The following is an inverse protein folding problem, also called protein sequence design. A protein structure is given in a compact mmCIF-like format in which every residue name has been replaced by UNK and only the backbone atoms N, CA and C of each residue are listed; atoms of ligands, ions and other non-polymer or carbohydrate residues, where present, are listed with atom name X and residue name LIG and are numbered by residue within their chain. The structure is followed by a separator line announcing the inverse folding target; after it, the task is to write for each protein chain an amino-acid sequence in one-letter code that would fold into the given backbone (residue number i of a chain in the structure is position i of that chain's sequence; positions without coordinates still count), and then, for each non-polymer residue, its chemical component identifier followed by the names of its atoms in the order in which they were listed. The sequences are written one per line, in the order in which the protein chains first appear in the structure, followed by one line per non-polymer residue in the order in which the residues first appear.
data_IF_916288813850
#
_entry.id   IF_916288813850
#
_cell.length_a   1.000
_cell.length_b   1.000
_cell.length_c   1.000
_cell.angle_alpha   90.00
_cell.angle_beta   90.00
_cell.angle_gamma   90.00
#
_symmetry.space_group_name_H-M   'P 1'
#
loop_
_entity.id
_entity.type
_entity.pdbx_description
1 polymer ?
#
# COMPACT_ATOMS: atom_id res chain seq x y z
N UNK A 1 21.16 37.44 -16.80
CA UNK A 1 19.97 36.93 -17.00
C UNK A 1 20.40 35.36 -16.78
N UNK A 2 19.99 34.30 -15.69
CA UNK A 2 20.33 33.59 -15.26
C UNK A 2 19.17 32.95 -15.70
N UNK A 3 18.87 31.62 -16.98
CA UNK A 3 18.26 30.86 -17.47
C UNK A 3 18.02 29.77 -16.25
N UNK A 4 16.74 29.78 -15.87
CA UNK A 4 16.21 28.94 -14.87
C UNK A 4 16.57 27.48 -15.50
N UNK A 5 17.16 26.51 -15.09
CA UNK A 5 17.36 24.85 -15.39
C UNK A 5 15.54 24.70 -15.38
N UNK A 6 14.87 23.95 -16.47
CA UNK A 6 13.92 23.21 -16.78
C UNK A 6 13.84 22.52 -15.66
N UNK A 7 13.01 22.39 -14.44
CA UNK A 7 12.75 21.26 -13.86
C UNK A 7 11.98 19.84 -14.47
N UNK A 8 12.94 19.16 -14.10
CA UNK A 8 13.04 17.62 -14.86
C UNK A 8 11.36 16.80 -13.98
N UNK A 9 10.53 17.01 -15.13
CA UNK A 9 9.16 16.15 -14.92
C UNK A 9 9.33 15.07 -14.39
N UNK A 10 8.92 14.45 -13.26
CA UNK A 10 8.58 13.51 -12.31
C UNK A 10 7.78 12.46 -12.12
N UNK A 11 7.01 13.08 -12.84
CA UNK A 11 5.28 12.51 -12.77
C UNK A 11 5.29 10.94 -13.33
N UNK A 12 5.80 10.98 -14.69
CA UNK A 12 5.66 9.40 -15.16
C UNK A 12 7.07 8.13 -14.39
N UNK A 13 7.68 8.97 -13.89
CA UNK A 13 8.30 8.28 -12.45
C UNK A 13 7.46 7.98 -11.38
N UNK A 14 6.71 8.82 -11.16
CA UNK A 14 5.50 8.26 -9.80
C UNK A 14 4.23 7.37 -9.87
N UNK A 15 3.86 7.60 -11.36
CA UNK A 15 3.24 6.68 -12.23
C UNK A 15 3.76 5.03 -12.68
N UNK A 16 4.68 5.29 -12.87
CA UNK A 16 5.64 3.72 -12.86
C UNK A 16 5.39 2.88 -11.55
N UNK A 17 6.36 3.74 -10.43
CA UNK A 17 6.71 3.24 -9.50
C UNK A 17 5.28 2.80 -9.10
N UNK A 18 4.13 3.70 -8.84
CA UNK A 18 2.73 2.96 -8.63
C UNK A 18 2.20 1.98 -9.20
N UNK A 19 2.62 1.33 -10.59
CA UNK A 19 2.29 0.39 -10.69
C UNK A 19 3.43 -1.33 -10.28
N UNK A 20 4.86 -0.63 -10.40
CA UNK A 20 5.65 -1.67 -9.78
C UNK A 20 5.14 -2.19 -8.09
N UNK A 21 5.03 -1.20 -7.83
CA UNK A 21 4.36 -0.89 -5.69
C UNK A 21 3.24 -1.96 -5.98
N UNK A 22 2.39 -1.87 -6.98
CA UNK A 22 1.24 -2.79 -6.88
C UNK A 22 1.37 -3.93 -7.05
N UNK A 23 2.07 -4.45 -8.20
CA UNK A 23 2.73 -5.77 -8.78
C UNK A 23 3.84 -6.16 -7.53
N UNK A 24 4.42 -5.55 -7.44
CA UNK A 24 5.11 -6.04 -5.54
C UNK A 24 3.92 -6.64 -3.94
N UNK A 25 3.33 -5.68 -4.38
CA UNK A 25 2.23 -6.37 -3.06
C UNK A 25 1.61 -7.55 -3.23
N UNK A 26 1.07 -7.63 -4.67
CA UNK A 26 0.38 -8.61 -4.96
C UNK A 26 1.01 -10.16 -5.03
N UNK A 27 2.50 -9.89 -5.00
CA UNK A 27 3.07 -11.18 -4.74
C UNK A 27 3.72 -11.12 -3.37
N UNK A 28 3.75 -9.93 -2.47
CA UNK A 28 4.04 -9.98 -0.89
C UNK A 28 2.74 -11.00 -0.77
N UNK A 29 1.42 -10.45 -0.82
CA UNK A 29 0.38 -11.31 -0.29
C UNK A 29 0.36 -12.71 -0.44
N UNK A 30 0.62 -13.47 -1.67
CA UNK A 30 0.13 -14.46 -1.70
C UNK A 30 1.56 -15.39 -1.17
N UNK A 31 2.95 -15.24 -1.23
CA UNK A 31 4.02 -15.29 -0.39
C UNK A 31 3.32 -15.76 1.34
N UNK A 32 3.19 -14.67 1.58
CA UNK A 32 2.66 -15.04 3.56
C UNK A 32 1.27 -15.54 3.26
N UNK A 33 0.49 -15.72 2.37
CA UNK A 33 -0.61 -17.01 2.57
C UNK A 33 -0.25 -18.11 2.91
N UNK A 34 0.86 -18.47 1.44
CA UNK A 34 1.46 -19.78 1.71
C UNK A 34 2.51 -20.42 2.61
N UNK A 35 2.72 -19.70 3.65
CA UNK A 35 4.05 -19.31 4.58
C UNK A 35 5.43 -19.73 3.85
N UNK A 36 5.33 -18.87 2.92
CA UNK A 36 6.73 -18.92 1.75
C UNK A 36 7.78 -18.95 2.31
N UNK A 37 9.13 -19.71 1.86
CA UNK A 37 10.49 -19.03 2.70
C UNK A 37 10.81 -17.52 2.84
N UNK A 38 11.01 -16.69 3.45
CA UNK A 38 11.17 -15.33 3.37
C UNK A 38 12.20 -14.69 2.09
N UNK A 39 12.91 -15.22 1.34
CA UNK A 39 13.80 -15.09 0.52
C UNK A 39 13.10 -14.87 -0.56
N UNK A 40 12.02 -15.48 -0.72
CA UNK A 40 10.61 -15.29 -1.98
C UNK A 40 10.20 -14.33 -1.83
N UNK A 41 9.84 -13.35 -0.59
CA UNK A 41 9.19 -12.37 -0.75
C UNK A 41 9.93 -11.25 -0.57
N UNK A 42 10.98 -11.32 -0.11
CA UNK A 42 12.28 -10.23 0.33
C UNK A 42 12.64 -9.10 -1.02
N UNK A 43 12.33 -9.89 -2.45
CA UNK A 43 12.90 -8.93 -3.70
C UNK A 43 11.55 -7.81 -3.84
N UNK A 44 10.35 -8.37 -3.34
CA UNK A 44 9.30 -7.74 -3.71
C UNK A 44 9.06 -6.69 -2.44
N UNK A 45 9.11 -6.51 -1.69
CA UNK A 45 9.36 -5.89 -0.13
C UNK A 45 10.23 -4.88 -0.32
N UNK A 46 11.38 -5.11 -1.26
CA UNK A 46 12.34 -4.11 -0.70
C UNK A 46 12.02 -3.42 -2.37
N UNK A 47 10.90 -4.18 -3.55
CA UNK A 47 10.61 -3.01 -4.47
C UNK A 47 9.49 -1.96 -3.52
N UNK A 48 8.55 -2.58 -2.41
CA UNK A 48 7.58 -1.82 -2.13
C UNK A 48 8.10 -1.06 -1.31
N UNK A 49 9.37 -0.48 -0.67
CA UNK A 49 9.78 0.19 -0.02
C UNK A 49 10.24 1.50 -0.88
N UNK A 50 11.28 0.84 -2.13
CA UNK A 50 11.69 1.50 -3.32
C UNK A 50 10.83 2.45 -4.02
N UNK A 51 9.69 1.85 -3.94
CA UNK A 51 8.48 2.85 -5.00
C UNK A 51 7.82 3.32 -3.76
N UNK A 52 7.16 3.04 -3.01
CA UNK A 52 6.59 3.92 -1.68
C UNK A 52 7.40 5.31 -1.82
N UNK A 53 9.09 5.30 -1.30
CA UNK A 53 10.17 6.00 -1.13
C UNK A 53 10.13 7.26 -2.33
N UNK A 54 10.01 6.29 -3.82
CA UNK A 54 10.14 7.29 -4.57
C UNK A 54 8.68 8.45 -5.58
N UNK A 55 7.39 7.57 -4.56
CA UNK A 55 6.17 7.91 -5.00
C UNK A 55 6.21 8.78 -4.02
N UNK A 56 6.45 9.12 -2.98
CA UNK A 56 6.39 10.09 -1.93
C UNK A 56 7.24 11.16 -2.10
N UNK A 57 8.46 10.77 -2.58
CA UNK A 57 9.69 11.93 -2.98
C UNK A 57 9.00 13.01 -4.25
N UNK A 58 8.23 12.21 -5.22
CA UNK A 58 7.43 13.00 -6.56
C UNK A 58 6.29 12.88 -6.21
N UNK A 59 5.08 12.86 -5.26
CA UNK A 59 4.00 13.60 -4.93
C UNK A 59 3.89 14.33 -5.79
N UNK A 60 4.88 15.46 -5.56
CA UNK A 60 4.17 16.98 -5.99
C UNK A 60 4.78 17.10 -7.31
N UNK A 61 5.01 16.17 -8.01
CA UNK A 61 5.32 17.09 -9.17
C UNK A 61 4.32 17.25 -10.42
N UNK A 62 3.31 17.39 -9.93
CA UNK A 62 2.28 18.33 -10.25
C UNK A 62 0.50 17.71 -9.82
N UNK A 63 -0.36 18.64 -10.11
CA UNK A 63 -2.00 18.49 -9.05
C UNK A 63 -2.49 16.97 -9.09
N UNK A 64 -1.73 16.13 -10.43
CA UNK A 64 -2.75 14.86 -10.58
C UNK A 64 -1.77 14.09 -9.88
N UNK A 65 -0.55 14.15 -9.80
CA UNK A 65 0.20 13.21 -8.92
C UNK A 65 0.09 13.02 -7.29
N UNK A 66 -0.42 14.07 -6.91
CA UNK A 66 -0.63 14.82 -5.86
C UNK A 66 -2.45 14.08 -5.28
N UNK A 67 -3.03 14.73 -6.43
CA UNK A 67 -4.49 13.74 -6.29
C UNK A 67 -4.56 12.45 -6.20
N UNK A 68 -3.73 11.57 -6.59
CA UNK A 68 -3.32 10.23 -6.66
C UNK A 68 -3.07 9.94 -5.45
N UNK A 69 -1.77 10.45 -5.03
CA UNK A 69 -0.93 10.45 -3.42
C UNK A 69 -2.51 9.86 -2.52
N UNK A 70 -2.96 11.29 -2.80
CA UNK A 70 -3.80 11.69 -1.36
C UNK A 70 -4.94 10.87 -1.51
N UNK A 71 -5.40 9.99 -2.06
CA UNK A 71 -6.65 9.05 -2.86
C UNK A 71 -6.17 8.01 -2.29
N UNK A 72 -4.78 7.69 -2.73
CA UNK A 72 -3.98 6.43 -1.91
C UNK A 72 -4.08 6.33 -0.40
N UNK A 73 -3.16 7.12 0.04
CA UNK A 73 -2.74 7.63 1.66
C UNK A 73 -4.48 7.71 2.34
N UNK A 74 -5.58 8.19 1.95
CA UNK A 74 -6.83 8.49 2.87
C UNK A 74 -7.29 7.04 2.70
N UNK A 75 -7.15 6.08 1.54
CA UNK A 75 -7.61 5.32 1.55
C UNK A 75 -6.77 4.23 2.26
N UNK A 76 -5.66 3.53 2.77
CA UNK A 76 -4.83 3.33 3.41
C UNK A 76 -5.19 3.60 4.81
N UNK A 77 -5.39 5.14 5.34
CA UNK A 77 -5.82 5.34 6.49
C UNK A 77 -7.05 4.60 7.44
N UNK A 78 -8.06 4.79 6.01
CA UNK A 78 -9.55 4.29 5.95
C UNK A 78 -9.13 2.72 6.49
N UNK A 79 -8.24 2.21 5.96
CA UNK A 79 -8.11 0.92 5.77
C UNK A 79 -7.45 0.30 7.54
N UNK A 80 -6.61 1.18 7.57
CA UNK A 80 -5.86 1.01 8.98
C UNK A 80 -6.88 0.87 10.38
N UNK A 81 -7.28 2.44 10.00
CA UNK A 81 -8.31 2.46 11.40
C UNK A 81 -9.39 1.37 11.09
N UNK A 82 -10.05 1.08 10.08
CA UNK A 82 -10.99 -0.25 9.70
C UNK A 82 -10.75 -1.37 10.64
N UNK A 83 -9.08 -1.60 10.49
CA UNK A 83 -8.71 -2.89 10.83
C UNK A 83 -8.22 -2.73 12.33
N UNK A 84 -7.55 -1.68 13.11
CA UNK A 84 -8.04 -1.52 14.20
C UNK A 84 -9.11 -1.43 15.27
N UNK A 85 -10.24 -1.12 14.29
CA UNK A 85 -11.57 -0.96 15.19
C UNK A 85 -12.26 -2.62 15.36
N UNK A 86 -12.28 -2.87 14.08
CA UNK A 86 -13.05 -4.12 14.04
C UNK A 86 -12.23 -5.52 13.83
N UNK A 87 -10.92 -5.57 13.31
CA UNK A 87 -9.92 -6.57 13.75
C UNK A 87 -10.27 -7.49 14.91
N UNK A 88 -10.24 -6.27 16.30
CA UNK A 88 -10.24 -7.01 17.60
C UNK A 88 -11.83 -7.83 17.96
N UNK A 89 -13.03 -7.53 16.55
CA UNK A 89 -14.48 -7.54 17.23
C UNK A 89 -14.56 -9.74 16.26
N UNK A 90 -14.12 -9.32 14.95
CA UNK A 90 -13.74 -10.50 14.40
C UNK A 90 -13.09 -11.75 15.13
N UNK A 91 -11.78 -11.50 15.87
CA UNK A 91 -10.91 -12.04 16.63
C UNK A 91 -12.07 -12.79 17.73
N UNK A 92 -12.46 -11.79 18.84
CA UNK A 92 -13.55 -12.32 19.80
C UNK A 92 -14.57 -13.20 19.09
N UNK A 93 -15.27 -13.14 18.01
CA UNK A 93 -16.09 -14.20 17.08
C UNK A 93 -16.00 -15.38 16.97
N UNK A 94 -14.13 -15.48 16.19
CA UNK A 94 -13.83 -16.30 15.99
C UNK A 94 -13.21 -17.59 16.93
N UNK A 95 -12.84 -16.86 18.14
CA UNK A 95 -12.05 -17.80 19.20
C UNK A 95 -13.59 -18.28 19.89
N UNK A 96 -15.22 -17.21 20.01
CA UNK A 96 -16.18 -17.93 20.56
C UNK A 96 -16.57 -19.07 19.97
N UNK A 97 -16.34 -18.94 18.22
CA UNK A 97 -17.24 -20.30 17.68
C UNK A 97 -15.93 -21.68 17.72
N UNK A 98 -14.86 -21.34 17.41
CA UNK A 98 -13.66 -22.44 17.31
C UNK A 98 -13.13 -22.73 18.62
N UNK A 99 -13.51 -21.92 20.03
CA UNK A 99 -13.35 -22.37 21.65
C UNK A 99 -11.85 -22.24 22.14
N UNK A 100 -10.96 -21.66 20.84
CA UNK A 100 -9.54 -21.13 20.94
C UNK A 100 -9.33 -19.87 21.62
N UNK A 101 -9.38 -19.74 23.17
CA UNK A 101 -8.68 -18.69 23.96
C UNK A 101 -7.44 -18.76 24.24
N UNK A 102 -6.72 -19.12 23.77
CA UNK A 102 -5.22 -18.71 23.41
C UNK A 102 -4.78 -17.80 22.35
N UNK A 103 -4.61 -16.78 22.65
CA UNK A 103 -3.65 -15.94 22.14
C UNK A 103 -4.45 -14.81 20.88
N UNK A 104 -3.69 -13.81 20.56
CA UNK A 104 -3.75 -12.85 19.51
C UNK A 104 -3.70 -13.74 18.27
N UNK A 105 -4.92 -13.90 17.38
CA UNK A 105 -4.84 -14.62 16.42
C UNK A 105 -4.53 -14.18 15.08
N UNK A 106 -4.89 -12.77 14.97
CA UNK A 106 -5.11 -11.51 14.12
C UNK A 106 -3.40 -10.49 14.52
N UNK A 107 -2.66 -10.75 13.73
CA UNK A 107 -1.49 -10.07 13.23
C UNK A 107 -1.55 -8.85 12.91
N UNK A 108 -0.99 -8.01 14.05
CA UNK A 108 -0.62 -6.62 13.73
C UNK A 108 -0.19 -6.53 12.28
N UNK A 109 1.03 -7.26 12.05
CA UNK A 109 0.93 -7.39 10.50
C UNK A 109 0.56 -7.37 9.23
N UNK A 110 -0.96 -8.00 9.53
CA UNK A 110 -2.14 -7.91 8.38
C UNK A 110 -2.79 -6.50 8.32
N UNK A 111 -3.08 -5.60 9.21
CA UNK A 111 -3.46 -4.42 9.06
C UNK A 111 -2.39 -3.44 8.18
N UNK A 112 -1.09 -3.76 8.05
CA UNK A 112 -0.37 -3.01 7.49
C UNK A 112 0.08 -3.28 5.96
N UNK A 113 0.01 -4.62 5.33
CA UNK A 113 -0.21 -5.80 4.48
C UNK A 113 -1.89 -4.70 3.71
N UNK A 114 -3.16 -4.93 4.17
CA UNK A 114 -3.94 -4.32 3.68
C UNK A 114 -3.65 -2.88 3.85
N UNK A 115 -2.97 -1.85 4.25
CA UNK A 115 -3.12 -0.79 4.20
C UNK A 115 -2.40 -0.50 2.89
N UNK A 116 -1.56 -1.17 2.73
CA UNK A 116 -0.67 -1.03 1.23
C UNK A 116 -1.08 -1.30 0.15
N UNK A 117 -1.99 -2.37 0.93
CA UNK A 117 -2.34 -3.11 -0.80
C UNK A 117 -3.35 -2.33 -1.01
N UNK A 118 -4.47 -1.16 -0.41
CA UNK A 118 -5.20 -0.51 -0.46
C UNK A 118 -4.75 0.88 -1.01
N UNK A 119 -4.08 1.22 -0.93
CA UNK A 119 -3.19 2.36 -0.90
C UNK A 119 -2.64 2.61 -2.81
N UNK A 120 -2.22 1.23 -2.90
CA UNK A 120 -2.15 0.87 -4.37
C UNK A 120 -3.00 0.43 -5.04
N UNK A 121 -4.38 0.17 -4.57
CA UNK A 121 -5.22 -0.38 -5.27
C UNK A 121 -6.26 1.49 -5.70
N UNK A 122 -6.22 2.01 -4.90
CA UNK A 122 -6.93 3.25 -4.51
C UNK A 122 -6.45 4.12 -5.62
N UNK A 123 -4.43 4.19 -5.55
CA UNK A 123 -3.98 5.15 -6.41
C UNK A 123 -4.29 4.35 -7.91
N UNK A 124 -4.02 3.66 -8.24
CA UNK A 124 -4.34 2.62 -9.67
C UNK A 124 -5.45 2.84 -10.05
N UNK A 125 -6.80 2.25 -9.30
CA UNK A 125 -7.95 2.73 -9.76
C UNK A 125 -8.11 4.23 -10.05
N UNK A 126 -7.95 4.75 -9.33
CA UNK A 126 -7.73 6.51 -9.49
C UNK A 126 -7.43 7.26 -10.99
N UNK A 127 -6.14 6.40 -10.86
CA UNK A 127 -5.11 6.58 -12.23
C UNK A 127 -6.18 6.25 -13.41
N UNK A 128 -6.55 5.29 -13.42
CA UNK A 128 -7.42 4.79 -14.58
C UNK A 128 -8.85 5.50 -14.64
N UNK A 129 -9.57 5.86 -13.91
CA UNK A 129 -10.83 6.25 -14.30
C UNK A 129 -10.69 7.08 -14.00
N UNK A 130 -9.66 8.20 -14.27
CA UNK A 130 -9.58 9.79 -13.95
C UNK A 130 -9.98 10.55 -12.43
N UNK A 131 -8.92 11.23 -12.25
CA UNK A 131 -8.71 12.30 -11.32
C UNK A 131 -9.45 13.54 -12.09
N UNK A 132 -11.58 13.43 -12.00
CA UNK A 132 -12.40 14.75 -12.02
C UNK A 132 -11.49 15.51 -11.10
#
# INVERSE_FOLDING_TARGET
MTSAKPRKNRAPLNLLMGIIGLLAIMAVVPARIMDAPPYTAAPFVLALIVSLSVMFATRKSDEYTLGLWGAGANAAFAVIVAWMLIAPFFEGFYDGLTGNEAGMNFPAEGGSIAAILAFYLVFNTKRLTGAL
#
